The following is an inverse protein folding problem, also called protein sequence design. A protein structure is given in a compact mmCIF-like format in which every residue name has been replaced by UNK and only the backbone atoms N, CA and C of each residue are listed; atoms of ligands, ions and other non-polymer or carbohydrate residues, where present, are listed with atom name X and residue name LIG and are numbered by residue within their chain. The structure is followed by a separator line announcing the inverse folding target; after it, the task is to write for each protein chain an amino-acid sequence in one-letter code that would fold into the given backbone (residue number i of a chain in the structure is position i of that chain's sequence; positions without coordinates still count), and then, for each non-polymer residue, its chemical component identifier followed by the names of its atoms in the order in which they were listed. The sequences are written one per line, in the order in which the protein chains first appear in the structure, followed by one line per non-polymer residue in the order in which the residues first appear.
data_IF_427557683909
#
_entry.id   IF_427557683909
#
_cell.length_a   1.000
_cell.length_b   1.000
_cell.length_c   1.000
_cell.angle_alpha   90.00
_cell.angle_beta   90.00
_cell.angle_gamma   90.00
#
_symmetry.space_group_name_H-M   'P 1'
#
loop_
_entity.id
_entity.type
_entity.pdbx_description
1 polymer ?
#
# COMPACT_ATOMS: atom_id res chain seq x y z
N UNK A 1 15.57 -20.54 10.83
CA UNK A 1 15.63 -21.79 10.73
C UNK A 1 13.75 -22.14 12.15
N UNK A 2 12.82 -22.86 11.40
CA UNK A 2 11.56 -23.22 11.66
C UNK A 2 11.78 -24.64 13.04
N UNK A 3 12.72 -24.93 12.96
CA UNK A 3 13.02 -26.42 13.68
C UNK A 3 13.09 -25.65 15.09
N UNK A 4 12.27 -26.35 16.30
CA UNK A 4 12.54 -25.77 17.32
C UNK A 4 13.48 -26.67 18.11
N UNK A 5 14.17 -27.65 17.77
CA UNK A 5 15.92 -27.83 18.33
C UNK A 5 16.87 -26.61 18.00
N UNK A 6 16.96 -26.10 16.90
CA UNK A 6 17.59 -25.50 16.51
C UNK A 6 17.54 -23.90 17.04
N UNK A 7 16.14 -23.70 17.12
CA UNK A 7 15.82 -22.55 17.75
C UNK A 7 15.88 -21.90 18.87
N UNK A 8 15.99 -23.53 19.91
CA UNK A 8 16.23 -23.14 21.90
C UNK A 8 18.16 -23.17 21.05
N UNK A 9 18.35 -22.80 19.95
CA UNK A 9 20.07 -22.22 20.14
C UNK A 9 20.39 -20.53 20.16
N UNK A 10 19.14 -20.28 20.07
CA UNK A 10 19.07 -18.62 19.83
C UNK A 10 19.39 -17.98 20.57
N UNK A 11 20.91 -17.57 21.09
CA UNK A 11 20.98 -16.55 22.23
C UNK A 11 20.67 -15.45 21.88
N UNK A 12 20.50 -14.79 21.08
CA UNK A 12 19.90 -13.55 20.21
C UNK A 12 19.28 -12.26 21.59
N UNK A 13 19.59 -11.18 21.96
CA UNK A 13 18.69 -10.38 22.78
C UNK A 13 18.37 -8.94 22.07
N UNK A 14 17.33 -8.43 22.27
CA UNK A 14 16.95 -7.12 21.72
C UNK A 14 18.49 -6.21 22.20
N UNK A 15 19.16 -6.55 23.40
CA UNK A 15 20.17 -5.36 23.66
C UNK A 15 21.17 -5.33 22.51
N UNK A 16 21.15 -6.70 22.52
CA UNK A 16 22.43 -6.82 21.38
C UNK A 16 22.20 -6.01 20.17
N UNK A 17 21.35 -6.12 19.39
CA UNK A 17 21.11 -4.86 18.22
C UNK A 17 20.61 -3.68 18.86
N UNK A 18 20.22 -3.07 20.13
CA UNK A 18 20.69 -2.09 20.89
C UNK A 18 21.66 -1.21 20.86
N UNK A 19 23.05 -2.02 21.36
CA UNK A 19 24.55 -2.05 21.55
C UNK A 19 24.86 -2.02 20.42
N UNK A 20 24.86 -2.66 19.41
CA UNK A 20 24.72 -2.38 17.87
C UNK A 20 24.51 -1.16 17.61
N UNK A 21 23.50 -0.80 17.29
CA UNK A 21 22.89 0.52 16.96
C UNK A 21 23.62 1.44 17.29
N UNK A 22 23.34 1.45 18.63
CA UNK A 22 24.34 2.61 19.82
C UNK A 22 26.03 2.62 19.01
N UNK A 23 26.51 1.71 18.90
CA UNK A 23 28.12 1.68 18.75
C UNK A 23 27.93 2.39 17.11
N UNK A 24 27.24 1.64 16.06
CA UNK A 24 27.39 2.21 14.75
C UNK A 24 26.95 4.04 14.75
N UNK A 25 25.53 4.59 15.17
CA UNK A 25 25.77 5.78 16.01
C UNK A 25 26.61 6.46 15.95
N UNK A 26 27.63 5.99 17.27
CA UNK A 26 28.81 6.72 18.10
C UNK A 26 29.64 6.93 16.76
N UNK A 27 30.11 6.07 16.07
CA UNK A 27 30.91 5.94 15.25
C UNK A 27 30.92 6.63 14.61
N UNK A 28 29.57 6.85 13.85
CA UNK A 28 29.03 8.10 12.52
C UNK A 28 29.27 9.37 13.22
N UNK A 29 28.95 9.46 14.42
CA UNK A 29 29.30 10.98 15.32
C UNK A 29 30.80 11.02 15.22
N UNK A 30 31.57 9.82 15.45
CA UNK A 30 33.21 10.59 15.64
C UNK A 30 33.37 10.75 13.88
N UNK A 31 32.81 10.20 12.84
CA UNK A 31 33.63 10.39 11.54
C UNK A 31 32.67 12.20 11.20
N UNK A 32 31.79 12.27 11.70
CA UNK A 32 30.83 13.04 11.12
C UNK A 32 31.62 14.43 12.27
N UNK A 33 32.24 14.22 13.30
CA UNK A 33 32.85 15.00 13.79
C UNK A 33 34.55 15.57 13.64
N UNK A 34 35.28 14.69 12.58
CA UNK A 34 36.55 14.86 12.03
C UNK A 34 36.32 14.87 10.70
N UNK A 35 35.01 15.13 9.52
CA UNK A 35 34.64 16.11 8.57
C UNK A 35 33.89 17.19 8.81
N UNK A 36 33.85 17.93 10.29
CA UNK A 36 33.28 19.02 10.86
C UNK A 36 31.89 19.34 10.93
N UNK A 37 30.95 18.17 10.54
CA UNK A 37 29.78 18.11 10.32
C UNK A 37 28.97 17.78 11.63
N UNK A 38 27.93 18.70 11.62
CA UNK A 38 27.14 18.55 13.31
C UNK A 38 25.87 17.82 12.77
N UNK A 39 25.48 17.56 11.90
CA UNK A 39 24.16 16.66 11.58
C UNK A 39 24.14 15.92 10.41
N UNK A 40 23.17 14.51 10.67
CA UNK A 40 22.98 13.96 9.37
C UNK A 40 22.60 14.67 8.18
N UNK A 41 21.65 15.91 8.30
CA UNK A 41 21.08 16.41 7.23
C UNK A 41 22.00 17.43 6.40
N UNK A 42 23.19 17.76 6.76
CA UNK A 42 24.24 18.61 6.32
C UNK A 42 25.13 17.68 5.86
N UNK A 43 25.19 16.36 6.35
CA UNK A 43 26.04 15.63 5.22
C UNK A 43 25.40 14.81 3.99
N UNK A 44 24.46 14.38 4.28
CA UNK A 44 23.44 14.20 2.70
C UNK A 44 23.81 14.96 1.51
N UNK A 45 23.89 14.09 0.67
CA UNK A 45 24.37 14.74 -0.70
C UNK A 45 25.86 15.04 -1.01
N UNK A 46 26.64 15.08 0.12
CA UNK A 46 27.70 16.02 0.42
C UNK A 46 29.10 15.29 -0.47
N UNK A 47 29.03 14.58 -2.00
CA UNK A 47 29.79 14.17 -2.77
C UNK A 47 31.11 14.51 -2.87
N UNK A 48 31.55 15.89 -2.37
CA UNK A 48 32.54 17.09 -2.11
C UNK A 48 33.38 15.84 -1.41
N UNK A 49 32.74 15.51 -0.25
CA UNK A 49 33.43 14.93 1.12
C UNK A 49 34.36 13.43 0.80
N UNK A 50 33.82 13.04 -0.56
CA UNK A 50 34.16 11.65 -0.80
C UNK A 50 35.26 11.74 -2.31
N UNK A 51 36.23 10.86 -2.08
CA UNK A 51 37.21 10.57 -3.36
C UNK A 51 37.60 9.12 -3.39
N UNK A 52 37.64 8.79 -4.43
CA UNK A 52 38.08 7.46 -5.16
C UNK A 52 39.41 7.34 -4.65
N UNK A 53 39.75 6.27 -3.72
CA UNK A 53 41.13 5.82 -3.27
C UNK A 53 41.68 5.12 -4.74
N UNK A 54 43.42 5.67 -4.57
CA UNK A 54 44.02 5.17 -6.11
C UNK A 54 44.54 3.96 -5.16
N UNK A 55 44.47 2.71 -6.00
CA UNK A 55 45.10 1.65 -5.63
C UNK A 55 46.12 1.45 -6.59
N UNK A 56 47.48 1.72 -6.73
CA UNK A 56 47.90 1.51 -8.41
C UNK A 56 48.56 -0.08 -8.14
N UNK A 57 48.49 -0.82 -7.08
CA UNK A 57 49.09 -2.19 -6.82
C UNK A 57 48.33 -3.51 -7.37
N UNK A 58 47.01 -2.88 -7.92
CA UNK A 58 46.28 -3.71 -8.57
C UNK A 58 45.09 -3.61 -9.59
N UNK A 59 45.59 -4.32 -10.55
CA UNK A 59 44.86 -4.17 -12.10
C UNK A 59 43.60 -4.12 -12.34
N UNK A 60 43.15 -5.06 -11.79
CA UNK A 60 41.58 -5.09 -11.37
C UNK A 60 41.00 -3.87 -11.04
N UNK A 61 41.31 -3.11 -9.56
CA UNK A 61 40.58 -1.89 -9.07
C UNK A 61 41.19 -0.65 -10.09
N UNK A 62 42.50 -0.60 -10.59
CA UNK A 62 42.93 0.20 -11.23
C UNK A 62 41.85 0.71 -12.32
N UNK A 63 40.69 -0.35 -12.67
CA UNK A 63 39.74 -0.11 -14.00
C UNK A 63 38.37 -0.09 -13.54
N UNK A 64 38.13 0.31 -12.13
CA UNK A 64 37.11 0.81 -11.76
C UNK A 64 37.11 2.83 -12.08
N UNK A 65 36.00 3.09 -12.69
CA UNK A 65 35.27 4.50 -12.36
C UNK A 65 34.12 4.98 -11.98
N UNK A 66 34.75 5.71 -10.74
CA UNK A 66 33.54 6.30 -9.56
C UNK A 66 33.34 7.14 -10.16
N UNK A 67 33.38 8.02 -11.13
CA UNK A 67 33.20 9.56 -11.35
C UNK A 67 31.31 9.57 -11.84
N UNK A 68 30.60 8.39 -12.07
CA UNK A 68 29.19 8.24 -12.19
C UNK A 68 28.49 8.55 -10.68
N UNK A 69 29.41 8.01 -9.80
CA UNK A 69 28.52 8.30 -8.41
C UNK A 69 29.11 8.96 -7.67
N UNK A 70 30.31 9.87 -7.75
CA UNK A 70 31.02 10.91 -7.65
C UNK A 70 30.62 12.33 -8.08
N UNK A 71 29.56 12.08 -8.93
CA UNK A 71 28.62 13.34 -10.00
C UNK A 71 27.83 14.04 -9.22
N UNK A 72 28.45 15.14 -9.14
CA UNK A 72 27.54 16.23 -8.51
C UNK A 72 26.95 17.00 -9.65
N UNK A 73 25.66 16.54 -9.98
CA UNK A 73 24.70 17.47 -10.65
C UNK A 73 24.55 19.26 -10.21
N UNK A 74 24.61 19.90 -11.08
CA UNK A 74 24.22 21.37 -10.96
C UNK A 74 22.76 21.47 -10.36
N UNK A 75 22.36 21.45 -9.31
CA UNK A 75 20.44 21.99 -8.57
C UNK A 75 20.40 23.73 -8.28
N UNK A 76 19.78 23.89 -8.68
CA UNK A 76 19.63 25.48 -7.72
C UNK A 76 19.53 25.31 -6.55
N UNK A 77 19.82 26.47 -5.79
CA UNK A 77 19.95 26.60 -4.53
C UNK A 77 18.90 26.44 -3.24
N UNK A 78 17.54 26.87 -4.28
CA UNK A 78 16.22 26.32 -3.62
C UNK A 78 15.77 24.66 -3.68
N UNK A 79 16.54 23.83 -4.11
CA UNK A 79 16.50 22.22 -4.73
C UNK A 79 17.49 21.93 -3.39
N UNK A 80 16.97 21.56 -2.16
CA UNK A 80 17.35 21.11 -0.78
C UNK A 80 17.79 19.37 -1.14
N UNK A 81 18.63 18.55 -0.94
CA UNK A 81 19.56 17.30 -1.25
C UNK A 81 19.04 16.27 0.03
N UNK A 82 18.01 16.77 0.78
CA UNK A 82 17.23 16.12 2.26
C UNK A 82 15.88 16.49 2.32
N UNK A 83 14.59 15.92 2.83
CA UNK A 83 13.19 15.61 3.17
C UNK A 83 12.94 17.08 3.63
N UNK A 84 12.37 17.61 2.06
CA UNK A 84 12.47 19.56 2.76
C UNK A 84 10.15 19.94 3.03
N UNK A 85 9.50 18.97 1.96
CA UNK A 85 8.44 18.73 1.63
C UNK A 85 7.52 17.59 1.87
N UNK A 86 6.75 17.49 2.49
CA UNK A 86 6.10 16.00 2.73
C UNK A 86 5.01 15.84 1.72
N UNK A 87 4.85 14.47 1.40
CA UNK A 87 3.89 14.27 -0.05
C UNK A 87 2.08 14.61 0.24
N UNK A 88 2.24 15.28 -0.71
CA UNK A 88 0.17 15.37 -0.96
C UNK A 88 -0.07 14.06 -1.72
N UNK A 89 -0.86 13.18 -1.11
CA UNK A 89 -0.74 11.88 -1.86
C UNK A 89 -2.57 12.48 -1.97
N UNK A 90 -3.58 13.55 -2.04
CA UNK A 90 -4.63 14.05 -2.48
C UNK A 90 -5.61 12.66 -2.51
N UNK A 91 -5.76 12.26 -0.49
CA UNK A 91 -6.16 10.99 -0.03
C UNK A 91 -7.61 11.57 -0.07
N UNK A 92 -7.53 12.79 0.21
CA UNK A 92 -8.93 14.18 0.38
C UNK A 92 -10.03 13.90 -1.12
N UNK A 93 -9.47 13.74 -1.95
CA UNK A 93 -10.04 13.75 -2.96
C UNK A 93 -10.53 12.52 -3.59
N UNK A 94 -10.36 11.64 -2.87
CA UNK A 94 -10.85 10.09 -2.93
C UNK A 94 -11.93 9.32 -2.52
N UNK A 95 -13.00 8.58 -3.43
CA UNK A 95 -14.28 8.66 -2.63
C UNK A 95 -14.54 8.39 -1.75
N UNK A 96 -13.46 7.31 -0.74
CA UNK A 96 -13.83 7.37 0.27
C UNK A 96 -13.52 8.44 1.44
N UNK A 97 -12.90 9.13 1.45
CA UNK A 97 -12.51 10.51 2.66
C UNK A 97 -13.50 11.47 2.38
N UNK A 98 -13.19 11.38 0.76
CA UNK A 98 -15.01 12.75 0.25
C UNK A 98 -15.87 12.30 0.33
N UNK A 99 -16.26 11.32 0.62
CA UNK A 99 -17.83 10.89 0.86
C UNK A 99 -18.21 9.42 2.01
N UNK A 100 -17.23 8.52 1.35
CA UNK A 100 -18.03 7.41 2.10
C UNK A 100 -17.47 7.45 3.69
N UNK A 101 -16.62 7.96 4.28
CA UNK A 101 -16.23 7.60 5.47
C UNK A 101 -17.31 8.07 6.00
N UNK A 102 -17.90 9.48 5.62
CA UNK A 102 -18.56 10.61 6.60
C UNK A 102 -20.28 10.13 6.10
N UNK A 103 -20.44 9.12 5.27
CA UNK A 103 -21.62 8.42 5.34
C UNK A 103 -21.43 6.74 6.22
N UNK A 104 -20.61 6.26 6.31
CA UNK A 104 -20.12 5.21 7.20
C UNK A 104 -20.35 5.08 8.52
N UNK A 105 -19.54 6.75 9.40
CA UNK A 105 -19.95 7.11 10.19
C UNK A 105 -20.03 6.53 11.34
N UNK A 106 -21.69 6.46 11.42
CA UNK A 106 -22.44 6.22 11.80
C UNK A 106 -22.31 4.43 12.26
N UNK A 107 -22.30 3.72 11.61
CA UNK A 107 -21.38 2.38 11.48
C UNK A 107 -20.37 2.08 11.78
N UNK A 108 -19.22 2.83 11.68
CA UNK A 108 -17.98 2.88 11.99
C UNK A 108 -17.86 3.16 14.34
N UNK A 109 -19.05 4.05 14.24
CA UNK A 109 -18.85 4.30 15.37
C UNK A 109 -19.72 3.76 16.25
N UNK A 110 -21.06 3.50 15.97
CA UNK A 110 -22.40 2.91 16.49
C UNK A 110 -22.28 1.37 16.42
N UNK A 111 -21.89 1.14 15.07
CA UNK A 111 -22.29 -0.03 14.82
C UNK A 111 -24.08 -0.49 14.09
N UNK A 112 -24.88 1.17 13.78
CA UNK A 112 -25.50 0.83 13.12
C UNK A 112 -25.31 0.68 11.33
N UNK A 113 -26.68 -0.03 10.94
CA UNK A 113 -26.75 -0.62 9.66
C UNK A 113 -26.40 0.54 8.76
N UNK A 114 -25.77 0.57 7.87
CA UNK A 114 -26.01 1.75 6.61
C UNK A 114 -26.24 0.80 5.32
N UNK A 115 -26.97 1.95 4.54
CA UNK A 115 -27.37 1.29 3.07
C UNK A 115 -27.06 2.38 2.25
N UNK A 116 -25.86 2.50 1.05
CA UNK A 116 -26.19 3.37 0.31
C UNK A 116 -25.49 3.56 -1.23
N UNK A 117 -26.25 4.14 -1.62
CA UNK A 117 -25.99 3.61 -3.60
C UNK A 117 -25.75 4.71 -4.12
N UNK A 118 -24.92 4.84 -5.01
CA UNK A 118 -23.49 5.75 -5.66
C UNK A 118 -23.74 5.48 -6.73
N UNK A 119 -22.99 6.24 -7.81
CA UNK A 119 -22.32 6.43 -8.77
C UNK A 119 -20.86 6.13 -8.90
N UNK A 120 -20.22 5.14 -9.66
CA UNK A 120 -18.66 5.29 -10.26
C UNK A 120 -18.32 5.19 -11.15
N UNK A 121 -17.13 5.64 -11.41
CA UNK A 121 -16.35 5.51 -12.86
C UNK A 121 -14.77 5.57 -12.69
N UNK A 122 -14.04 4.80 -13.76
CA UNK A 122 -13.24 3.91 -13.54
C UNK A 122 -11.33 5.20 -12.89
N UNK A 123 -11.79 6.37 -12.54
CA UNK A 123 -11.16 7.46 -11.71
C UNK A 123 -10.88 6.85 -10.43
N UNK A 124 -12.09 6.26 -9.80
CA UNK A 124 -12.21 6.26 -8.59
C UNK A 124 -11.61 4.81 -8.28
N UNK A 125 -10.77 4.61 -7.71
CA UNK A 125 -9.60 3.27 -7.48
C UNK A 125 -9.57 3.07 -6.37
N UNK A 126 -9.62 2.11 -5.84
CA UNK A 126 -9.19 1.78 -4.29
C UNK A 126 -10.24 1.93 -3.06
N UNK A 127 -11.63 1.96 -4.45
CA UNK A 127 -13.45 2.16 -3.37
C UNK A 127 -13.41 1.64 -1.83
N UNK A 128 -13.56 1.79 -0.82
CA UNK A 128 -13.99 1.08 0.29
C UNK A 128 -12.71 0.50 0.97
N UNK A 129 -11.63 0.63 0.63
CA UNK A 129 -10.50 0.11 1.45
C UNK A 129 -10.15 0.78 2.79
N UNK A 130 -10.11 2.26 2.59
CA UNK A 130 -10.08 3.39 3.89
C UNK A 130 -11.35 3.12 4.93
N UNK A 131 -12.29 2.89 4.46
CA UNK A 131 -13.43 2.42 5.06
C UNK A 131 -13.27 1.19 5.75
N UNK A 132 -13.11 0.49 4.41
CA UNK A 132 -12.18 -0.95 5.58
C UNK A 132 -11.59 -1.19 7.05
N UNK A 133 -10.23 0.19 6.19
CA UNK A 133 -9.08 0.33 7.17
C UNK A 133 -9.58 0.93 8.72
N UNK A 134 -10.73 1.92 8.59
CA UNK A 134 -10.95 2.40 9.77
C UNK A 134 -12.23 1.11 10.59
N UNK A 135 -12.98 0.89 10.18
CA UNK A 135 -13.24 -0.77 10.84
C UNK A 135 -12.21 -1.37 11.28
N UNK A 136 -11.35 -1.82 10.53
CA UNK A 136 -10.32 -2.74 11.31
C UNK A 136 -9.22 -2.17 11.91
N UNK A 137 -9.47 -0.91 11.87
CA UNK A 137 -8.59 -0.29 13.44
C UNK A 137 -9.41 -0.30 15.15
N UNK A 138 -10.87 -0.11 14.50
CA UNK A 138 -11.65 -0.44 15.62
C UNK A 138 -12.05 -1.73 16.17
N UNK A 139 -12.32 -2.12 15.04
CA UNK A 139 -12.60 -4.12 15.94
C UNK A 139 -12.02 -5.05 15.39
N UNK A 140 -10.49 -5.51 14.79
CA UNK A 140 -9.68 -5.90 14.34
C UNK A 140 -9.87 -6.94 13.51
N UNK A 141 -9.34 -8.02 13.94
CA UNK A 141 -10.43 -8.98 12.41
C UNK A 141 -11.56 -9.30 13.05
N UNK A 142 -12.24 -9.05 13.99
CA UNK A 142 -13.87 -9.76 14.10
C UNK A 142 -14.49 -8.86 13.53
N UNK A 143 -14.41 -7.64 13.06
CA UNK A 143 -15.09 -6.84 12.15
C UNK A 143 -16.20 -6.43 12.85
N UNK A 144 -17.50 -5.57 11.75
CA UNK A 144 -18.61 -5.76 12.21
C UNK A 144 -19.49 -6.93 12.20
N UNK A 145 -20.43 -7.00 12.48
CA UNK A 145 -22.13 -7.84 12.26
C UNK A 145 -22.09 -7.92 10.38
N UNK A 146 -22.19 -9.32 10.27
CA UNK A 146 -22.61 -9.38 8.57
C UNK A 146 -23.80 -8.02 8.04
N UNK A 147 -23.03 -7.49 6.52
CA UNK A 147 -23.95 -6.71 6.24
C UNK A 147 -24.14 -5.31 6.64
N UNK A 148 -23.72 -4.99 8.00
CA UNK A 148 -23.26 -3.60 8.67
C UNK A 148 -23.42 -2.22 7.75
N UNK A 149 -22.69 -2.78 6.71
CA UNK A 149 -22.11 -1.49 5.90
C UNK A 149 -22.43 -2.58 4.77
N UNK A 150 -23.65 -1.64 3.55
CA UNK A 150 -23.67 -2.26 2.62
C UNK A 150 -23.65 -1.01 1.57
N UNK A 151 -22.77 -0.91 0.52
CA UNK A 151 -22.50 -0.25 -0.59
C UNK A 151 -23.03 -0.23 -2.10
N UNK A 152 -23.77 -0.17 -2.47
CA UNK A 152 -24.49 -0.27 -3.79
C UNK A 152 -23.52 0.88 -4.74
N UNK A 153 -22.95 0.23 -6.16
CA UNK A 153 -22.47 1.45 -6.75
C UNK A 153 -22.91 1.06 -8.25
N UNK A 154 -23.22 2.10 -8.93
CA UNK A 154 -23.83 1.82 -10.51
C UNK A 154 -22.65 2.81 -11.65
N UNK A 155 -21.89 1.87 -12.25
CA UNK A 155 -20.78 2.00 -13.51
C UNK A 155 -19.78 1.36 -13.16
N UNK A 156 -18.58 2.18 -13.73
CA UNK A 156 -17.64 0.87 -14.01
C UNK A 156 -16.43 1.81 -12.67
N UNK A 157 -16.09 0.64 -11.87
CA UNK A 157 -15.08 0.96 -11.36
C UNK A 157 -14.01 0.42 -11.42
N UNK A 158 -13.11 1.71 -11.04
CA UNK A 158 -11.51 1.89 -11.09
C UNK A 158 -10.86 0.86 -10.49
N UNK A 159 -9.52 0.50 -10.48
CA UNK A 159 -8.36 -0.68 -9.79
C UNK A 159 -8.90 -0.71 -8.91
N UNK A 160 -8.68 -1.94 -8.39
CA UNK A 160 -8.65 -2.15 -6.48
C UNK A 160 -10.34 -1.81 -6.12
N UNK A 161 -11.64 -1.89 -6.88
CA UNK A 161 -12.71 -2.32 -6.06
C UNK A 161 -12.52 -3.03 -4.47
N UNK A 162 -12.97 -2.57 -3.73
CA UNK A 162 -13.36 -3.73 -2.84
C UNK A 162 -12.06 -4.44 -2.13
N UNK A 163 -10.95 -3.38 -2.01
CA UNK A 163 -9.75 -4.16 -1.75
C UNK A 163 -9.50 -3.90 -0.33
N UNK A 164 -9.37 -5.62 0.63
CA UNK A 164 -8.61 -5.42 1.63
C UNK A 164 -10.18 -5.17 2.94
N UNK A 165 -11.82 -5.29 2.16
CA UNK A 165 -12.50 -5.02 2.90
C UNK A 165 -13.02 -6.58 3.69
N UNK A 166 -13.39 -5.66 5.29
CA UNK A 166 -13.30 -6.74 6.24
C UNK A 166 -14.59 -7.57 6.65
N UNK A 167 -14.75 -8.15 7.60
CA UNK A 167 -15.91 -8.56 7.87
C UNK A 167 -16.94 -7.40 8.12
N UNK A 168 -18.21 -7.50 7.78
CA UNK A 168 -19.47 -6.49 7.96
C UNK A 168 -19.67 -5.94 6.90
N UNK A 169 -18.44 -5.25 6.00
CA UNK A 169 -19.04 -4.61 4.91
C UNK A 169 -19.19 -5.58 3.19
N UNK A 170 -20.63 -5.04 3.22
CA UNK A 170 -20.81 -5.89 1.44
C UNK A 170 -20.78 -4.62 0.68
N UNK A 171 -20.29 -4.78 -0.89
CA UNK A 171 -20.22 -4.08 -1.67
C UNK A 171 -21.08 -4.74 -2.61
N UNK A 172 -21.69 -3.96 -3.34
CA UNK A 172 -22.22 -4.56 -4.85
C UNK A 172 -21.98 -3.48 -6.10
N UNK A 173 -21.88 -3.81 -7.06
CA UNK A 173 -21.91 -3.17 -8.55
C UNK A 173 -22.88 -3.91 -9.51
N UNK A 174 -23.55 -2.33 -9.64
CA UNK A 174 -23.90 -2.57 -11.32
C UNK A 174 -23.23 -2.17 -12.34
N UNK A 175 -22.49 -2.60 -13.27
CA UNK A 175 -21.78 -2.23 -13.89
C UNK A 175 -20.24 -3.21 -14.28
N UNK A 176 -19.59 -2.71 -14.32
CA UNK A 176 -17.73 -3.31 -14.59
C UNK A 176 -17.07 -2.86 -13.88
N UNK A 177 -15.96 -3.92 -13.51
CA UNK A 177 -14.70 -3.56 -12.73
C UNK A 177 -13.29 -3.70 -13.36
N UNK A 178 -12.50 -2.93 -12.97
CA UNK A 178 -11.12 -2.96 -13.92
C UNK A 178 -10.25 -3.89 -12.89
N UNK A 179 -9.02 -3.94 -13.23
CA UNK A 179 -8.29 -5.09 -12.10
C UNK A 179 -8.18 -5.35 -10.92
N UNK A 180 -7.91 -6.17 -10.24
CA UNK A 180 -7.43 -6.23 -8.83
C UNK A 180 -8.48 -5.89 -7.73
N UNK A 181 -9.70 -6.17 -8.33
CA UNK A 181 -10.83 -6.48 -7.62
C UNK A 181 -10.78 -7.40 -6.46
N UNK A 182 -11.36 -6.89 -5.26
CA UNK A 182 -11.23 -7.81 -4.05
C UNK A 182 -9.51 -8.03 -3.93
N UNK A 183 -9.32 -7.54 -4.04
CA UNK A 183 -7.22 -7.82 -3.99
C UNK A 183 -7.39 -7.44 -2.31
N UNK A 184 -6.84 -9.09 -1.82
CA UNK A 184 -6.47 -8.83 -0.13
C UNK A 184 -7.58 -8.91 0.64
N UNK A 185 -9.14 -9.67 -0.35
CA UNK A 185 -10.69 -9.67 0.66
C UNK A 185 -10.14 -10.39 1.96
N UNK A 186 -10.72 -9.46 3.25
CA UNK A 186 -10.11 -9.93 4.53
C UNK A 186 -11.71 -10.22 5.15
N UNK A 187 -12.74 -10.88 4.79
CA UNK A 187 -14.01 -11.12 5.25
C UNK A 187 -15.33 -10.14 5.18
N UNK A 188 -15.28 -9.61 4.09
CA UNK A 188 -16.14 -8.55 2.96
C UNK A 188 -16.95 -9.67 2.20
N UNK A 189 -18.04 -9.05 2.08
CA UNK A 189 -18.78 -9.41 0.61
C UNK A 189 -18.23 -8.55 -0.58
N UNK A 190 -18.33 -9.02 -2.13
CA UNK A 190 -18.05 -8.17 -3.12
C UNK A 190 -19.50 -9.03 -4.12
N UNK A 191 -19.99 -8.23 -5.19
CA UNK A 191 -21.47 -9.09 -5.88
C UNK A 191 -21.46 -7.78 -6.81
N UNK A 192 -20.73 -8.16 -8.40
CA UNK A 192 -20.87 -7.59 -9.23
C UNK A 192 -21.38 -8.00 -10.62
N UNK A 193 -22.36 -7.59 -11.16
CA UNK A 193 -23.58 -7.87 -12.10
C UNK A 193 -23.47 -6.69 -13.61
N UNK A 194 -23.92 -7.23 -14.35
CA UNK A 194 -24.20 -6.14 -15.51
C UNK A 194 -25.23 -5.45 -15.16
N UNK A 195 -25.57 -4.07 -15.84
CA UNK A 195 -26.90 -3.58 -15.45
C UNK A 195 -28.01 -4.35 -16.02
N UNK A 196 -29.26 -3.78 -15.21
CA UNK A 196 -30.82 -4.62 -15.71
C UNK A 196 -30.89 -4.56 -17.30
N UNK A 197 -30.68 -3.31 -18.10
CA UNK A 197 -30.76 -3.33 -19.38
C UNK A 197 -29.72 -4.02 -20.35
N UNK A 198 -28.84 -3.76 -19.81
CA UNK A 198 -27.45 -5.17 -20.89
C UNK A 198 -28.20 -5.79 -21.37
N UNK A 199 -28.45 -5.93 -22.57
CA UNK A 199 -29.05 -7.09 -23.36
C UNK A 199 -28.08 -8.23 -24.03
N UNK A 200 -26.68 -8.15 -23.82
CA UNK A 200 -25.65 -9.64 -24.17
C UNK A 200 -25.62 -10.50 -23.04
N UNK A 201 -25.32 -11.32 -23.53
CA UNK A 201 -25.12 -12.61 -22.14
C UNK A 201 -24.12 -12.89 -21.21
N UNK A 202 -24.44 -12.55 -19.98
CA UNK A 202 -23.33 -12.29 -18.50
C UNK A 202 -22.39 -12.71 -18.81
N UNK A 203 -22.63 -14.56 -19.45
CA UNK A 203 -20.88 -15.64 -19.26
C UNK A 203 -20.55 -15.66 -20.34
N UNK A 204 -20.83 -15.04 -21.11
CA UNK A 204 -19.77 -14.27 -22.66
C UNK A 204 -18.93 -13.13 -22.41
N UNK A 205 -19.31 -12.63 -21.49
CA UNK A 205 -18.72 -10.96 -21.61
C UNK A 205 -17.64 -10.78 -20.20
N UNK A 206 -16.50 -10.30 -20.49
CA UNK A 206 -15.77 -9.45 -19.23
C UNK A 206 -16.60 -8.62 -18.63
N UNK A 207 -16.44 -9.00 -17.04
CA UNK A 207 -16.93 -7.78 -16.40
C UNK A 207 -15.96 -7.22 -15.20
N UNK A 208 -15.02 -8.29 -14.77
CA UNK A 208 -14.03 -7.92 -13.81
C UNK A 208 -12.90 -7.72 -14.94
N UNK A 209 -11.61 -7.39 -14.47
CA UNK A 209 -10.53 -7.06 -14.79
C UNK A 209 -9.41 -8.69 -14.29
N UNK A 210 -7.98 -8.49 -14.28
CA UNK A 210 -6.91 -9.28 -13.93
C UNK A 210 -6.56 -8.95 -12.73
N UNK A 211 -6.01 -10.13 -11.96
CA UNK A 211 -5.56 -10.20 -10.98
C UNK A 211 -6.86 -10.17 -9.83
N UNK A 212 -7.95 -10.61 -9.94
CA UNK A 212 -8.90 -9.73 -8.66
C UNK A 212 -9.13 -11.28 -8.03
N UNK A 213 -9.40 -10.85 -6.47
CA UNK A 213 -9.22 -11.00 -5.48
C UNK A 213 -7.54 -11.57 -5.20
N UNK A 214 -6.49 -11.34 -5.77
CA UNK A 214 -5.54 -11.37 -5.24
C UNK A 214 -4.90 -11.84 -3.75
N UNK A 215 -4.41 -12.68 -3.20
CA UNK A 215 -4.18 -12.85 -1.79
C UNK A 215 -5.68 -12.82 -0.99
N UNK A 216 -6.57 -12.98 -1.42
CA UNK A 216 -7.59 -13.19 -0.42
C UNK A 216 -7.99 -14.42 0.70
N UNK A 217 -8.05 -13.86 1.85
CA UNK A 217 -7.86 -14.52 3.24
C UNK A 217 -9.38 -15.37 3.27
N UNK A 218 -10.19 -14.39 3.22
CA UNK A 218 -11.60 -14.39 3.92
C UNK A 218 -12.62 -14.12 3.13
N UNK A 219 -13.59 -14.35 2.86
CA UNK A 219 -14.70 -13.29 2.27
C UNK A 219 -15.51 -14.25 1.27
N UNK A 220 -16.30 -13.29 0.89
CA UNK A 220 -17.42 -13.73 -0.43
C UNK A 220 -17.44 -12.81 -1.63
N UNK A 221 -17.39 -13.88 -2.96
CA UNK A 221 -17.50 -12.93 -3.84
C UNK A 221 -18.33 -13.67 -5.31
N UNK A 222 -19.63 -12.64 -5.37
CA UNK A 222 -20.65 -13.27 -6.45
C UNK A 222 -19.98 -12.23 -7.87
N UNK A 223 -19.65 -12.93 -9.10
CA UNK A 223 -19.15 -12.32 -10.31
C UNK A 223 -20.68 -13.07 -10.88
N UNK A 224 -20.85 -12.20 -11.92
CA UNK A 224 -22.40 -12.21 -12.69
C UNK A 224 -21.53 -12.26 -14.28
N UNK A 225 -20.63 -12.92 -14.91
CA UNK A 225 -19.51 -12.92 -15.94
C UNK A 225 -18.43 -12.82 -15.48
N UNK A 226 -17.49 -12.91 -16.65
CA UNK A 226 -15.91 -13.52 -17.27
C UNK A 226 -14.98 -12.79 -16.38
N UNK A 227 -14.00 -13.25 -15.89
CA UNK A 227 -13.05 -12.42 -15.24
C UNK A 227 -11.85 -12.52 -16.13
N UNK A 228 -10.46 -11.86 -16.11
CA UNK A 228 -9.44 -11.47 -16.83
C UNK A 228 -8.46 -12.19 -16.18
N UNK A 229 -7.08 -12.50 -16.46
CA UNK A 229 -6.05 -13.11 -16.29
C UNK A 229 -6.16 -13.75 -14.53
N UNK A 230 -5.22 -14.13 -14.52
CA UNK A 230 -5.04 -14.58 -12.77
C UNK A 230 -6.01 -14.32 -11.99
N UNK A 231 -7.11 -15.14 -11.93
CA UNK A 231 -8.39 -14.59 -11.29
C UNK A 231 -8.13 -15.89 -9.52
N UNK A 232 -8.66 -15.60 -8.83
CA UNK A 232 -7.80 -15.70 -7.57
C UNK A 232 -6.60 -16.46 -7.28
N UNK A 233 -5.50 -15.51 -7.53
CA UNK A 233 -4.29 -15.79 -7.73
C UNK A 233 -3.85 -15.43 -6.19
#
# INVERSE_FOLDING_TARGET
TQDEKLRKNFKGKPEYVEHLMLFLARELREIMAKLGIRSVQEMVGRVDLLRQKVVDDNYKLSRIDMKRILFRPYTDISVGHYHQHEQNHELAKTLDEGKLLRMCRPAIEEQKPIRAKLAINNTRRVVGTIVGSEITKRYGAEGLAPNTIKLSFVGSAGQSFGAFIPKGMTMELEGDANDYMGKGLSGGVITVYPPKEALFEADQNVIIGNVAFYGATSGEAYVSGRAGERFAV
#
